data_IF_938227667976
#
_entry.id   IF_938227667976
#
_cell.length_a   1.000
_cell.length_b   1.000
_cell.length_c   1.000
_cell.angle_alpha   90.00
_cell.angle_beta   90.00
_cell.angle_gamma   90.00
#
_symmetry.space_group_name_H-M   'P 1'
#
loop_
_entity.id
_entity.type
_entity.pdbx_description
1 polymer ?
#
# COMPACT_ATOMS: atom_id res chain seq x y z
N UNK A 1 -15.00 -9.09 -22.19
CA UNK A 1 -14.10 -9.56 -21.07
C UNK A 1 -13.69 -7.80 -20.20
N UNK A 2 -15.01 -7.65 -19.71
CA UNK A 2 -15.70 -6.49 -19.05
C UNK A 2 -15.10 -7.20 -17.22
N UNK A 3 -13.88 -6.85 -16.91
CA UNK A 3 -13.51 -6.66 -15.65
C UNK A 3 -13.92 -6.18 -14.63
N UNK A 4 -15.34 -6.10 -14.09
CA UNK A 4 -15.51 -4.65 -13.20
C UNK A 4 -14.28 -4.89 -11.89
N UNK A 5 -14.14 -3.76 -11.66
CA UNK A 5 -13.16 -2.84 -11.12
C UNK A 5 -13.86 -3.10 -9.61
N UNK A 6 -13.14 -3.82 -8.47
CA UNK A 6 -13.37 -3.38 -7.11
C UNK A 6 -13.46 -2.32 -6.30
N UNK A 7 -12.28 -1.70 -6.94
CA UNK A 7 -12.43 -0.05 -6.32
C UNK A 7 -11.45 0.46 -7.22
N UNK A 8 -11.38 2.22 -7.46
CA UNK A 8 -10.17 3.16 -7.78
C UNK A 8 -9.67 3.69 -7.02
N UNK A 9 -8.74 3.60 -6.38
CA UNK A 9 -8.04 4.26 -5.32
C UNK A 9 -7.09 5.12 -5.99
N UNK A 10 -7.04 5.66 -7.59
CA UNK A 10 -5.95 6.45 -7.21
C UNK A 10 -5.68 6.79 -9.16
N UNK A 11 -4.90 7.59 -9.21
CA UNK A 11 -5.09 7.70 -10.82
C UNK A 11 -3.36 8.28 -10.98
N UNK A 12 -3.01 7.97 -12.64
CA UNK A 12 -2.03 8.05 -12.67
C UNK A 12 -1.83 9.20 -14.36
N UNK A 13 -1.14 10.03 -14.29
CA UNK A 13 -1.28 10.97 -15.51
C UNK A 13 0.66 11.42 -15.87
N UNK A 14 0.75 10.30 -17.02
CA UNK A 14 2.02 11.08 -17.85
C UNK A 14 2.36 11.65 -18.36
N UNK A 15 1.19 13.00 -18.78
CA UNK A 15 0.80 13.26 -19.51
C UNK A 15 1.70 14.90 -18.92
N UNK A 16 1.60 15.54 -17.97
CA UNK A 16 1.82 16.37 -17.03
C UNK A 16 3.67 16.42 -16.75
N UNK A 17 4.25 17.13 -16.18
CA UNK A 17 5.44 17.70 -16.24
C UNK A 17 5.99 18.17 -15.05
N UNK A 18 6.10 17.65 -13.63
CA UNK A 18 6.32 16.10 -13.19
C UNK A 18 5.04 15.04 -13.58
N UNK A 19 5.41 14.21 -13.59
CA UNK A 19 4.14 12.87 -13.92
C UNK A 19 3.13 12.99 -12.61
N UNK A 20 1.70 13.36 -12.78
CA UNK A 20 0.82 13.47 -11.56
C UNK A 20 0.47 11.73 -11.28
N UNK A 21 1.18 11.77 -9.93
CA UNK A 21 0.42 10.22 -9.10
C UNK A 21 -0.40 10.83 -8.40
N UNK A 22 -1.40 10.50 -8.39
CA UNK A 22 -2.73 10.88 -6.97
C UNK A 22 -2.96 9.35 -6.61
N UNK A 23 -3.15 8.80 -5.07
CA UNK A 23 -3.49 7.74 -4.45
C UNK A 23 -3.85 7.67 -3.37
N UNK A 24 -5.08 7.63 -2.87
CA UNK A 24 -5.90 7.41 -1.66
C UNK A 24 -5.05 6.40 -0.84
N UNK A 25 -4.05 7.39 0.22
CA UNK A 25 -3.21 6.41 0.70
C UNK A 25 -4.02 4.92 2.17
N UNK A 26 -4.83 5.94 2.08
CA UNK A 26 -5.79 4.57 3.45
C UNK A 26 -6.37 3.87 2.96
N UNK A 27 -7.06 3.72 1.14
CA UNK A 27 -7.85 2.87 0.80
C UNK A 27 -6.20 1.90 0.33
N UNK A 28 -5.31 2.54 0.20
CA UNK A 28 -4.02 1.51 -0.83
C UNK A 28 -4.04 1.16 0.45
N UNK A 29 -3.52 0.94 1.74
CA UNK A 29 -2.99 0.69 2.77
C UNK A 29 -4.27 -0.27 3.50
N UNK A 30 -5.47 -0.22 3.21
CA UNK A 30 -6.22 -1.18 3.41
C UNK A 30 -6.62 -2.47 2.47
N UNK A 31 -6.55 -1.92 1.51
CA UNK A 31 -6.05 -3.28 0.30
C UNK A 31 -4.84 -4.36 0.45
N UNK A 32 -3.55 -3.27 1.08
CA UNK A 32 -2.77 -4.30 1.28
C UNK A 32 -2.60 -4.81 2.22
N UNK A 33 -3.59 -4.49 3.60
CA UNK A 33 -3.71 -5.24 4.34
C UNK A 33 -4.58 -6.41 3.95
N UNK A 34 -5.36 -6.45 3.23
CA UNK A 34 -6.31 -7.36 2.85
C UNK A 34 -5.23 -8.24 2.09
N UNK A 35 -4.20 -8.00 1.75
CA UNK A 35 -3.73 -9.04 0.57
C UNK A 35 -3.96 -8.64 -0.52
N UNK A 36 -3.81 -7.51 -0.57
CA UNK A 36 -3.79 -6.86 -2.28
C UNK A 36 -1.96 -7.21 -2.47
N UNK A 37 -1.66 -7.92 -4.07
CA UNK A 37 -0.80 -7.93 -4.68
C UNK A 37 -0.28 -6.77 -5.70
N UNK A 38 0.32 -6.09 -5.26
CA UNK A 38 0.59 -5.02 -6.72
C UNK A 38 1.12 -5.20 -7.41
N UNK A 39 1.23 -5.26 -9.13
CA UNK A 39 2.05 -5.65 -9.82
C UNK A 39 3.19 -4.30 -10.08
N UNK A 40 4.42 -5.21 -10.89
CA UNK A 40 5.35 -4.00 -10.66
C UNK A 40 5.49 -2.57 -10.79
N UNK A 41 4.75 -2.57 -11.32
CA UNK A 41 4.10 -1.12 -12.07
C UNK A 41 3.45 -0.26 -11.01
N UNK A 42 2.61 -0.95 -10.10
CA UNK A 42 1.73 -0.37 -9.42
C UNK A 42 2.80 -0.04 -7.82
N UNK A 43 3.50 -1.10 -7.99
CA UNK A 43 4.34 -1.38 -6.67
C UNK A 43 5.62 0.24 -6.72
N UNK A 44 5.74 0.40 -7.94
CA UNK A 44 6.97 1.67 -7.97
C UNK A 44 5.97 2.89 -7.98
N UNK A 45 4.77 3.24 -8.34
CA UNK A 45 4.36 3.91 -7.87
C UNK A 45 3.83 4.46 -6.46
N UNK A 46 3.10 3.22 -5.65
CA UNK A 46 2.82 3.53 -4.19
C UNK A 46 4.37 3.27 -3.33
N UNK A 47 5.60 3.37 -4.04
CA UNK A 47 6.69 3.52 -3.53
C UNK A 47 7.32 4.88 -3.57
N UNK A 48 6.82 5.49 -4.85
CA UNK A 48 7.08 7.01 -5.04
C UNK A 48 6.26 7.76 -4.25
N UNK A 49 5.10 7.46 -4.09
CA UNK A 49 3.54 8.05 -2.92
C UNK A 49 4.02 8.07 -1.60
N UNK A 50 4.87 7.55 -1.29
CA UNK A 50 5.51 6.59 0.48
C UNK A 50 4.52 5.89 0.82
N UNK A 51 3.54 5.06 0.21
CA UNK A 51 2.84 4.54 0.74
C UNK A 51 3.11 2.95 1.00
N UNK A 52 3.96 2.94 0.07
CA UNK A 52 4.58 0.99 0.80
C UNK A 52 5.27 1.42 1.90
N UNK A 53 5.84 2.26 1.53
CA UNK A 53 7.46 2.42 2.71
C UNK A 53 6.35 2.53 4.56
N UNK A 54 5.59 3.26 4.31
CA UNK A 54 4.38 3.60 5.35
C UNK A 54 3.81 1.93 5.91
N UNK A 55 3.37 1.39 5.01
CA UNK A 55 2.83 0.11 5.03
C UNK A 55 3.64 -0.96 5.65
N UNK A 56 5.21 -1.18 4.68
CA UNK A 56 5.79 -2.20 5.66
C UNK A 56 6.47 -1.91 7.08
N UNK A 57 6.49 -0.27 7.46
CA UNK A 57 6.60 0.23 8.86
C UNK A 57 6.03 -0.26 9.93
N UNK A 58 4.42 0.07 9.43
CA UNK A 58 3.56 -0.54 10.06
C UNK A 58 3.35 -1.90 11.00
N UNK A 59 3.12 -2.17 9.39
CA UNK A 59 3.61 -3.83 9.47
C UNK A 59 4.88 -4.39 10.26
N UNK A 60 5.90 -4.15 10.30
CA UNK A 60 7.13 -4.54 11.11
C UNK A 60 6.72 -3.68 12.71
N UNK A 61 6.30 -2.99 13.14
CA UNK A 61 5.74 -2.22 14.17
C UNK A 61 4.98 -3.32 14.95
N UNK A 62 3.50 -3.76 14.25
CA UNK A 62 2.94 -4.90 14.59
C UNK A 62 3.19 -6.38 14.87
N UNK A 63 4.37 -6.52 14.15
CA UNK A 63 5.19 -7.88 14.15
C UNK A 63 5.69 -7.85 15.32
N UNK A 64 6.50 -6.58 15.91
CA UNK A 64 7.31 -6.12 16.69
C UNK A 64 6.39 -6.33 18.34
N UNK A 65 4.97 -5.75 17.96
CA UNK A 65 4.24 -5.60 19.16
C UNK A 65 3.76 -7.47 19.12
N UNK A 66 3.45 -8.05 18.14
CA UNK A 66 3.04 -9.30 18.86
C UNK A 66 3.84 -10.17 19.37
N UNK A 67 5.33 -10.04 18.39
CA UNK A 67 6.56 -10.95 19.16
C UNK A 67 6.88 -10.08 20.71
N UNK A 68 6.73 -9.41 21.29
CA UNK A 68 6.77 -8.51 22.71
C UNK A 68 5.83 -8.82 23.23
N UNK A 69 5.07 -9.32 22.98
CA UNK A 69 3.47 -9.62 24.11
C UNK A 69 3.77 -11.39 24.20
N UNK A 70 4.10 -11.92 23.51
CA UNK A 70 4.11 -13.38 23.21
C UNK A 70 5.50 -13.85 24.10
N UNK A 71 6.63 -13.19 24.34
CA UNK A 71 7.63 -13.43 25.08
C UNK A 71 7.51 -12.40 26.95
N UNK A 72 6.25 -11.89 27.10
CA UNK A 72 6.27 -11.14 28.24
C UNK A 72 5.31 -12.17 29.51
N UNK A 73 4.58 -13.38 28.52
CA UNK A 73 3.64 -14.13 28.91
C UNK A 73 4.20 -15.57 29.21
N UNK A 74 5.62 -16.05 29.82
CA UNK A 74 6.07 -16.63 29.82
C UNK A 74 7.10 -16.63 30.94
#
# INVERSE_FOLDING_TARGET
REGRHVEIIGHYDPMTSPATVKIDTDAAVRWLRNGAQPSDRVRILLRHAGILKAWEEARLADKRAAKAAASQSS
#
